data_IF_571242049117
#
_entry.id   IF_571242049117
#
_cell.length_a   1.000
_cell.length_b   1.000
_cell.length_c   1.000
_cell.angle_alpha   90.00
_cell.angle_beta   90.00
_cell.angle_gamma   90.00
#
_symmetry.space_group_name_H-M   'P 1'
#
loop_
_entity.id
_entity.type
_entity.pdbx_description
1 polymer ?
#
# COMPACT_ATOMS: atom_id res chain seq x y z
N UNK A 1 2.57 -18.17 -10.72
CA UNK A 1 2.84 -17.36 -9.61
C UNK A 1 3.73 -16.31 -9.62
N UNK A 2 3.02 -15.30 -9.32
CA UNK A 2 3.49 -14.03 -9.33
C UNK A 2 3.38 -12.82 -8.48
N UNK A 3 4.47 -12.20 -8.25
CA UNK A 3 4.90 -11.17 -7.32
C UNK A 3 3.88 -9.61 -7.73
N UNK A 4 3.04 -9.36 -6.23
CA UNK A 4 2.73 -8.08 -6.52
C UNK A 4 3.09 -7.05 -5.61
N UNK A 5 3.59 -7.39 -4.54
CA UNK A 5 4.66 -5.80 -4.25
C UNK A 5 5.59 -7.07 -3.38
N UNK A 6 6.46 -6.13 -2.54
CA UNK A 6 7.71 -6.78 -2.01
C UNK A 6 8.20 -5.47 -1.10
N UNK A 7 8.17 -5.63 0.91
CA UNK A 7 8.55 -5.07 1.37
C UNK A 7 9.72 -4.97 1.98
N UNK A 8 10.94 -4.27 2.21
CA UNK A 8 12.15 -4.60 2.57
C UNK A 8 12.69 -4.26 4.46
N UNK A 9 12.19 -5.38 5.37
CA UNK A 9 12.38 -6.13 6.96
C UNK A 9 13.92 -5.30 6.97
N UNK A 10 14.19 -4.13 7.01
CA UNK A 10 15.36 -3.68 7.72
C UNK A 10 16.05 -4.16 8.71
N UNK A 11 15.29 -4.33 9.67
CA UNK A 11 15.75 -4.82 11.19
C UNK A 11 16.21 -6.35 10.84
N UNK A 12 15.55 -7.30 10.07
CA UNK A 12 15.81 -8.98 9.66
C UNK A 12 16.14 -8.81 8.65
N UNK A 13 16.83 -7.89 8.12
CA UNK A 13 17.58 -8.42 6.48
C UNK A 13 16.64 -8.90 5.73
N UNK A 14 15.07 -9.29 5.67
CA UNK A 14 14.63 -9.82 4.90
C UNK A 14 13.56 -9.25 4.12
N UNK A 15 13.27 -9.68 2.92
CA UNK A 15 12.73 -8.79 1.87
C UNK A 15 11.06 -10.04 1.64
N UNK A 16 10.34 -9.03 2.44
CA UNK A 16 9.01 -10.25 2.16
C UNK A 16 8.11 -10.24 0.94
N UNK A 17 7.47 -10.54 0.35
CA UNK A 17 7.35 -10.73 -1.13
C UNK A 17 5.70 -11.31 -0.96
N UNK A 18 4.84 -10.52 -1.50
CA UNK A 18 3.03 -10.63 -1.68
C UNK A 18 3.26 -11.48 -2.82
N UNK A 19 2.62 -12.60 -3.35
CA UNK A 19 2.27 -12.85 -4.16
C UNK A 19 1.19 -13.43 -4.71
N UNK A 20 0.19 -13.28 -5.58
CA UNK A 20 -0.79 -13.98 -6.16
C UNK A 20 -0.47 -15.36 -7.09
N UNK A 21 -1.27 -16.58 -6.37
CA UNK A 21 -1.36 -18.03 -7.61
C UNK A 21 -2.75 -17.79 -8.42
N UNK A 22 -2.35 -17.99 -9.20
CA UNK A 22 -2.90 -18.19 -10.68
C UNK A 22 -4.76 -18.92 -10.03
N UNK A 23 -4.60 -19.20 -9.58
CA UNK A 23 -6.56 -19.34 -8.20
C UNK A 23 -6.95 -18.59 -7.70
N UNK A 24 -5.65 -17.07 -8.14
CA UNK A 24 -5.92 -15.54 -7.06
C UNK A 24 -5.44 -15.73 -5.65
N UNK A 25 -5.31 -16.89 -4.93
CA UNK A 25 -4.72 -17.05 -2.98
C UNK A 25 -3.44 -16.31 -3.20
N UNK A 26 -4.03 -15.26 -2.33
CA UNK A 26 -2.50 -14.23 -1.57
C UNK A 26 -1.85 -15.38 -1.04
N UNK A 27 -0.33 -15.28 -0.91
CA UNK A 27 0.78 -16.14 -0.65
C UNK A 27 2.07 -14.86 0.20
N UNK A 28 2.42 -15.15 1.34
CA UNK A 28 3.69 -14.39 1.77
C UNK A 28 4.61 -15.36 1.65
N UNK A 29 5.89 -14.58 0.95
CA UNK A 29 6.98 -15.42 0.91
C UNK A 29 7.98 -14.50 1.27
N UNK A 30 9.24 -15.02 2.41
CA UNK A 30 10.26 -14.71 2.63
C UNK A 30 11.40 -14.52 2.07
N UNK A 31 12.28 -14.16 1.69
CA UNK A 31 13.80 -13.66 1.10
C UNK A 31 14.87 -13.67 2.15
N UNK A 32 16.10 -13.98 2.01
CA UNK A 32 17.12 -13.30 2.44
C UNK A 32 17.95 -12.33 1.65
N UNK A 33 17.80 -11.12 2.53
CA UNK A 33 18.47 -9.90 1.68
C UNK A 33 19.71 -10.12 1.69
N UNK A 34 20.12 -9.92 -0.08
CA UNK A 34 21.57 -10.08 -0.52
C UNK A 34 21.60 -8.44 -1.05
N UNK A 35 22.65 -8.28 -1.21
CA UNK A 35 23.60 -6.82 -1.39
C UNK A 35 24.61 -7.50 -2.62
N UNK A 36 24.19 -7.31 -3.60
CA UNK A 36 25.27 -6.87 -4.89
C UNK A 36 25.62 -5.69 -4.83
N UNK A 37 27.28 -5.93 -5.51
CA UNK A 37 27.75 -4.60 -6.14
C UNK A 37 28.77 -5.36 -7.23
N UNK A 38 29.49 -4.93 -8.08
CA UNK A 38 30.59 -4.71 -9.04
C UNK A 38 30.90 -3.58 -9.02
N UNK A 39 32.43 -4.13 -9.16
CA UNK A 39 33.29 -3.21 -9.27
C UNK A 39 34.69 -3.60 -10.79
N UNK A 40 34.90 -2.70 -11.43
CA UNK A 40 36.07 -2.75 -12.24
C UNK A 40 37.38 -4.02 -11.45
N UNK A 41 37.87 -4.83 -12.45
CA UNK A 41 38.52 -5.64 -12.44
C UNK A 41 39.21 -6.86 -13.46
N UNK A 42 40.32 -6.42 -13.99
CA UNK A 42 40.84 -6.89 -15.22
C UNK A 42 40.85 -8.28 -15.02
N UNK A 43 40.57 -8.90 -14.02
CA UNK A 43 40.45 -10.32 -13.53
C UNK A 43 39.41 -10.66 -14.13
N UNK A 44 38.09 -9.73 -13.62
CA UNK A 44 36.63 -10.08 -13.42
C UNK A 44 36.05 -10.91 -14.10
N UNK A 45 35.00 -11.75 -13.83
CA UNK A 45 34.55 -13.08 -14.83
C UNK A 45 32.73 -12.14 -15.51
N UNK A 46 32.72 -10.90 -15.02
CA UNK A 46 31.26 -10.19 -15.49
C UNK A 46 31.98 -9.64 -16.67
N UNK A 47 30.93 -8.42 -17.30
CA UNK A 47 31.04 -7.58 -17.93
C UNK A 47 29.95 -6.38 -17.55
N UNK A 48 30.45 -5.29 -17.40
CA UNK A 48 29.96 -4.26 -17.34
C UNK A 48 29.18 -3.67 -18.73
N UNK A 49 27.88 -3.17 -19.16
CA UNK A 49 26.95 -2.62 -20.08
C UNK A 49 28.03 -2.23 -21.37
N UNK A 50 29.48 -1.68 -20.83
CA UNK A 50 30.67 -0.97 -21.76
C UNK A 50 31.08 -2.13 -22.00
N UNK A 51 31.45 -3.42 -21.96
CA UNK A 51 31.77 -4.29 -21.94
C UNK A 51 33.65 -4.04 -20.71
N UNK A 52 33.48 -3.64 -19.91
CA UNK A 52 34.77 -4.12 -18.89
C UNK A 52 34.52 -4.95 -18.08
N UNK A 53 35.43 -5.25 -17.74
CA UNK A 53 35.44 -6.68 -16.65
C UNK A 53 35.14 -6.16 -15.44
N UNK A 54 34.50 -7.06 -14.91
CA UNK A 54 34.15 -6.45 -13.46
C UNK A 54 34.26 -8.07 -12.20
N UNK A 55 34.68 -7.89 -11.27
CA UNK A 55 33.95 -8.44 -9.89
C UNK A 55 33.25 -8.57 -9.27
N UNK A 56 32.00 -9.21 -8.70
CA UNK A 56 31.46 -9.35 -8.29
C UNK A 56 31.26 -9.66 -6.46
N UNK A 57 31.05 -8.27 -5.96
CA UNK A 57 30.67 -8.55 -4.10
C UNK A 57 29.08 -9.00 -4.07
N UNK A 58 28.94 -10.19 -3.04
CA UNK A 58 28.04 -10.59 -2.28
C UNK A 58 27.57 -10.31 -0.85
N UNK A 59 26.78 -9.18 -0.34
CA UNK A 59 26.91 -9.17 1.22
C UNK A 59 25.41 -10.03 1.80
N UNK A 60 25.08 -10.61 2.78
CA UNK A 60 23.93 -11.31 3.36
C UNK A 60 23.75 -10.26 4.71
N UNK A 61 24.53 -9.19 4.75
CA UNK A 61 23.46 -7.94 5.51
C UNK A 61 24.28 -7.07 5.05
N UNK A 62 23.37 -6.01 5.70
CA UNK A 62 23.71 -4.29 5.69
C UNK A 62 25.46 -4.07 6.16
N UNK A 63 25.54 -4.75 7.41
CA UNK A 63 26.65 -4.35 7.79
C UNK A 63 27.72 -5.14 6.88
N UNK A 64 28.06 -6.16 6.57
CA UNK A 64 28.93 -6.53 5.50
C UNK A 64 28.50 -5.61 4.00
N UNK A 65 28.12 -5.26 3.42
CA UNK A 65 27.93 -4.46 2.25
C UNK A 65 28.17 -3.26 2.58
N UNK A 66 27.72 -1.84 3.70
CA UNK A 66 28.36 -1.33 3.79
C UNK A 66 29.93 -1.41 3.97
N UNK A 67 30.50 -2.49 4.62
CA UNK A 67 32.49 -2.22 5.27
C UNK A 67 32.83 -2.59 3.72
N UNK A 68 32.33 -3.49 2.82
CA UNK A 68 32.87 -4.13 1.75
C UNK A 68 32.78 -2.69 0.42
N UNK A 69 31.62 -1.80 1.30
CA UNK A 69 31.83 -0.42 -0.14
C UNK A 69 32.72 0.38 0.39
N UNK A 70 33.22 0.88 1.78
CA UNK A 70 34.19 1.42 2.24
C UNK A 70 35.92 0.99 1.52
N UNK A 71 35.84 -0.38 1.43
CA UNK A 71 37.18 -0.96 1.31
C UNK A 71 37.91 -0.70 -0.47
N UNK A 72 36.48 -0.87 -1.09
CA UNK A 72 36.19 -0.86 -2.47
C UNK A 72 35.81 0.69 -2.79
N UNK A 73 35.86 1.67 -2.08
CA UNK A 73 35.27 3.06 -2.41
C UNK A 73 36.28 3.61 -3.29
N UNK A 74 37.75 3.39 -3.42
CA UNK A 74 38.30 4.32 -4.36
C UNK A 74 38.03 3.22 -5.98
N UNK A 75 37.70 2.40 -5.78
CA UNK A 75 36.91 1.60 -7.39
C UNK A 75 35.93 2.72 -7.99
N UNK A 76 36.22 2.47 -9.59
CA UNK A 76 34.18 2.76 -9.90
C UNK A 76 33.46 1.22 -9.71
N UNK A 77 32.22 1.62 -8.58
CA UNK A 77 31.41 0.70 -8.34
C UNK A 77 30.06 0.36 -9.31
N UNK A 78 29.61 -0.34 -9.78
CA UNK A 78 28.54 -0.68 -10.51
C UNK A 78 27.40 -1.41 -9.67
N UNK A 79 25.93 -0.53 -9.39
CA UNK A 79 24.99 -1.04 -8.76
C UNK A 79 24.92 -0.90 -7.19
N UNK A 80 25.92 -0.50 -6.97
CA UNK A 80 26.29 -0.27 -5.53
C UNK A 80 25.00 0.70 -4.56
N UNK A 81 24.36 0.91 -5.74
CA UNK A 81 22.78 1.74 -5.21
C UNK A 81 21.60 1.39 -5.11
N UNK A 82 21.84 -0.06 -5.81
CA UNK A 82 20.23 -0.91 -6.37
C UNK A 82 19.83 -1.16 -4.96
N UNK A 83 17.99 -1.03 -4.67
CA UNK A 83 17.92 -1.54 -3.65
C UNK A 83 17.39 -2.80 -3.73
N UNK A 84 18.26 -3.61 -2.38
CA UNK A 84 17.68 -5.56 -2.53
C UNK A 84 16.26 -5.62 -2.72
N UNK A 85 15.48 -5.13 -2.80
CA UNK A 85 14.14 -5.46 -3.41
C UNK A 85 14.52 -5.75 -4.60
N UNK A 86 14.91 -4.94 -5.59
CA UNK A 86 14.65 -5.03 -6.59
C UNK A 86 15.78 -6.17 -7.64
N UNK A 87 16.79 -6.29 -6.71
CA UNK A 87 17.87 -7.60 -7.23
C UNK A 87 17.09 -8.77 -6.98
N UNK A 88 16.20 -8.83 -5.44
CA UNK A 88 15.48 -10.08 -4.81
C UNK A 88 14.28 -10.22 -6.24
N UNK A 89 13.60 -9.67 -6.33
CA UNK A 89 12.63 -9.39 -7.87
C UNK A 89 13.40 -9.90 -8.93
N UNK A 90 14.29 -9.35 -9.15
CA UNK A 90 14.76 -9.92 -10.75
C UNK A 90 15.15 -11.70 -10.56
N UNK A 91 16.14 -11.69 -9.57
CA UNK A 91 16.47 -13.59 -9.12
C UNK A 91 15.26 -14.41 -9.34
N UNK A 92 13.94 -13.60 -9.03
CA UNK A 92 13.21 -14.63 -8.62
C UNK A 92 11.75 -14.65 -9.42
N UNK A 93 11.74 -13.68 -10.02
CA UNK A 93 10.39 -13.24 -10.64
C UNK A 93 10.74 -12.71 -11.98
N UNK A 94 11.86 -12.45 -12.47
CA UNK A 94 12.36 -11.72 -13.78
C UNK A 94 11.34 -11.60 -15.36
N UNK A 95 10.83 -13.38 -15.37
CA UNK A 95 10.50 -13.95 -16.49
C UNK A 95 9.06 -14.83 -16.04
N UNK A 96 8.64 -13.93 -14.86
CA UNK A 96 7.08 -14.46 -14.64
C UNK A 96 6.23 -13.24 -15.46
N UNK A 97 5.04 -13.80 -15.66
CA UNK A 97 3.97 -12.98 -16.19
C UNK A 97 3.27 -12.50 -14.86
N UNK A 98 2.55 -11.34 -15.10
CA UNK A 98 2.09 -10.50 -14.19
C UNK A 98 0.60 -11.24 -13.66
N UNK A 99 0.44 -10.99 -12.13
CA UNK A 99 -0.48 -11.79 -11.71
C UNK A 99 -1.97 -11.06 -11.58
N UNK A 100 -3.05 -11.76 -12.19
CA UNK A 100 -4.11 -11.07 -11.66
C UNK A 100 -4.48 -10.66 -10.37
N UNK A 101 -4.45 -9.25 -10.53
CA UNK A 101 -4.89 -8.38 -9.29
C UNK A 101 -5.79 -8.06 -8.23
N UNK A 102 -6.21 -8.31 -7.44
CA UNK A 102 -7.99 -7.56 -6.89
C UNK A 102 -7.46 -6.22 -6.84
N UNK A 103 -8.37 -5.46 -7.49
CA UNK A 103 -8.66 -4.17 -7.29
C UNK A 103 -9.35 -3.83 -6.77
N UNK A 104 -9.69 -2.44 -5.47
CA UNK A 104 -10.73 -1.96 -4.85
C UNK A 104 -10.48 -0.44 -5.30
N UNK A 105 -11.90 -0.33 -5.99
CA UNK A 105 -11.94 1.07 -5.89
C UNK A 105 -12.96 1.55 -4.87
N UNK A 106 -12.52 2.63 -3.93
CA UNK A 106 -13.63 3.13 -3.45
C UNK A 106 -14.01 4.69 -3.59
N UNK A 107 -14.81 5.71 -3.03
CA UNK A 107 -14.97 6.74 -2.83
C UNK A 107 -15.77 6.84 -1.37
N UNK A 108 -15.53 8.12 -0.72
CA UNK A 108 -15.83 8.41 0.57
C UNK A 108 -17.26 9.55 0.14
N UNK A 109 -17.58 9.80 1.59
CA UNK A 109 -18.33 10.75 1.66
C UNK A 109 -18.27 11.28 3.26
N UNK A 110 -18.48 12.06 3.40
CA UNK A 110 -18.41 13.39 4.54
C UNK A 110 -19.13 13.90 5.06
N UNK A 111 -19.65 14.21 6.67
CA UNK A 111 -20.63 15.12 6.95
C UNK A 111 -20.01 16.39 6.79
N UNK A 112 -20.73 17.21 7.18
CA UNK A 112 -20.59 19.18 6.62
C UNK A 112 -20.29 19.87 8.14
N UNK A 113 -20.11 20.61 8.53
CA UNK A 113 -20.39 21.24 9.36
C UNK A 113 -20.21 22.84 9.46
N UNK A 114 -21.80 23.51 9.10
CA UNK A 114 -22.40 24.68 8.93
C UNK A 114 -21.24 25.82 9.47
N UNK A 115 -20.62 25.61 10.15
CA UNK A 115 -19.69 26.45 10.93
C UNK A 115 -18.28 26.65 10.64
N UNK A 116 -17.69 25.95 10.11
CA UNK A 116 -16.20 24.92 10.27
C UNK A 116 -15.72 24.73 8.59
N UNK A 117 -16.93 24.10 7.91
CA UNK A 117 -16.84 23.68 6.84
C UNK A 117 -16.34 22.13 6.62
N UNK A 118 -16.33 21.68 5.84
CA UNK A 118 -15.51 20.69 5.22
C UNK A 118 -14.07 20.43 6.28
N UNK A 119 -13.93 18.97 6.82
CA UNK A 119 -13.23 18.70 7.72
C UNK A 119 -11.76 18.73 6.50
N UNK A 120 -10.24 18.99 7.23
CA UNK A 120 -9.53 18.81 6.52
C UNK A 120 -8.82 17.23 6.75
N UNK A 121 -8.17 16.44 5.76
CA UNK A 121 -7.67 14.88 5.58
C UNK A 121 -7.20 14.85 6.97
N UNK A 122 -6.16 15.81 6.98
CA UNK A 122 -5.24 16.00 8.39
C UNK A 122 -5.63 16.33 9.35
N UNK A 123 -7.01 16.27 9.82
CA UNK A 123 -8.04 16.44 10.73
C UNK A 123 -8.78 16.24 10.16
N UNK A 124 -9.74 15.00 10.55
CA UNK A 124 -10.98 14.21 9.68
C UNK A 124 -11.87 14.63 10.95
N UNK A 125 -12.01 15.73 11.75
CA UNK A 125 -13.08 16.04 12.79
C UNK A 125 -14.81 15.43 12.37
N UNK A 126 -14.88 15.53 11.27
CA UNK A 126 -16.33 15.03 11.03
C UNK A 126 -16.45 13.60 10.35
N UNK A 127 -17.37 13.04 10.50
CA UNK A 127 -17.65 11.60 10.15
C UNK A 127 -17.81 11.14 8.95
N UNK A 128 -17.49 9.85 8.72
CA UNK A 128 -17.60 9.17 7.24
C UNK A 128 -19.05 9.35 7.26
N UNK A 129 -19.97 9.50 5.98
CA UNK A 129 -21.17 8.90 6.12
C UNK A 129 -21.67 8.06 5.44
N UNK A 130 -21.00 8.09 4.42
CA UNK A 130 -20.79 6.81 3.51
C UNK A 130 -19.31 6.40 2.69
N UNK A 131 -19.10 5.15 2.55
CA UNK A 131 -17.91 4.37 1.41
C UNK A 131 -18.45 3.73 0.47
N UNK A 132 -18.33 3.80 -0.63
CA UNK A 132 -18.73 2.73 -1.69
C UNK A 132 -17.59 2.47 -2.03
N UNK A 133 -17.72 0.97 -2.50
CA UNK A 133 -16.58 0.04 -2.77
C UNK A 133 -17.19 -0.83 -3.86
N UNK A 134 -16.15 -0.76 -4.85
CA UNK A 134 -16.32 -1.61 -6.03
C UNK A 134 -15.21 -2.72 -5.98
N UNK A 135 -15.16 -4.14 -5.56
CA UNK A 135 -14.64 -4.76 -5.35
C UNK A 135 -14.71 -5.52 -7.00
N UNK A 136 -13.39 -5.21 -7.65
CA UNK A 136 -13.45 -5.96 -9.20
C UNK A 136 -13.19 -7.32 -9.57
N UNK A 137 -12.57 -7.60 -8.32
CA UNK A 137 -12.64 -9.55 -8.61
C UNK A 137 -14.04 -10.33 -8.04
N UNK A 138 -14.84 -9.75 -7.71
CA UNK A 138 -15.99 -10.10 -7.17
C UNK A 138 -16.98 -9.71 -7.89
N UNK A 139 -16.61 -8.35 -8.97
CA UNK A 139 -17.33 -7.84 -9.87
C UNK A 139 -19.08 -7.00 -8.40
N UNK A 140 -18.73 -6.85 -7.93
CA UNK A 140 -19.46 -6.26 -6.97
C UNK A 140 -19.31 -5.30 -6.25
N UNK A 141 -20.52 -3.95 -6.20
CA UNK A 141 -20.59 -2.88 -5.71
C UNK A 141 -21.21 -3.02 -4.26
N UNK A 142 -20.17 -2.50 -3.24
CA UNK A 142 -20.71 -2.60 -1.73
C UNK A 142 -20.59 -1.23 -1.55
N UNK A 143 -21.96 -0.46 -0.78
CA UNK A 143 -22.18 0.68 -0.25
C UNK A 143 -22.39 0.67 1.48
N UNK A 144 -21.26 1.51 2.12
CA UNK A 144 -21.33 1.25 3.37
C UNK A 144 -22.02 2.50 3.77
N UNK A 145 -23.28 2.65 4.42
CA UNK A 145 -23.53 4.32 5.22
C UNK A 145 -23.95 4.06 6.26
N UNK A 146 -23.82 5.80 7.06
CA UNK A 146 -24.52 5.58 8.26
C UNK A 146 -26.02 6.45 8.06
N UNK A 147 -27.23 5.98 8.62
CA UNK A 147 -28.48 6.95 8.31
C UNK A 147 -28.15 8.55 8.49
N UNK A 148 -28.89 9.01 7.72
CA UNK A 148 -29.38 10.82 8.24
C UNK A 148 -29.46 10.92 9.65
N UNK A 149 -29.40 11.95 9.82
CA UNK A 149 -29.80 12.32 11.65
C UNK A 149 -31.67 12.22 11.45
N UNK A 150 -31.89 12.75 10.26
CA UNK A 150 -33.36 13.13 10.25
C UNK A 150 -34.30 12.01 9.79
N UNK A 151 -34.00 10.71 10.11
CA UNK A 151 -34.35 9.45 9.77
C UNK A 151 -34.07 8.52 10.99
N UNK A 152 -34.46 7.87 11.13
CA UNK A 152 -34.91 6.42 11.79
C UNK A 152 -34.12 5.50 10.99
N UNK A 153 -33.36 4.35 11.99
CA UNK A 153 -32.60 3.11 11.01
C UNK A 153 -34.27 2.13 10.10
N UNK A 154 -35.41 2.30 10.76
CA UNK A 154 -36.21 1.88 10.08
C UNK A 154 -36.47 1.96 8.41
N UNK A 155 -36.87 3.44 9.07
CA UNK A 155 -36.84 4.70 7.87
C UNK A 155 -36.00 4.68 6.14
N UNK A 156 -34.11 4.53 7.36
CA UNK A 156 -33.56 4.82 6.19
C UNK A 156 -33.48 3.20 5.61
N UNK A 157 -33.47 2.00 6.05
CA UNK A 157 -33.67 0.74 5.45
C UNK A 157 -34.68 0.66 4.73
N UNK A 158 -36.01 1.08 4.55
CA UNK A 158 -37.00 1.83 3.62
C UNK A 158 -36.23 2.28 2.55
N UNK A 159 -35.78 3.34 2.46
CA UNK A 159 -35.03 3.80 1.70
C UNK A 159 -33.68 3.31 0.65
N UNK A 160 -33.66 2.49 1.19
CA UNK A 160 -32.26 1.72 0.33
C UNK A 160 -32.52 0.63 0.57
N UNK A 161 -33.65 -0.03 0.27
CA UNK A 161 -34.70 -1.55 -0.14
C UNK A 161 -34.08 -1.98 -1.32
N UNK A 162 -33.87 -1.38 -2.02
CA UNK A 162 -33.74 -1.57 -3.48
C UNK A 162 -32.85 -1.31 -4.52
N UNK A 163 -31.45 -1.08 -3.25
CA UNK A 163 -30.07 -1.27 -3.63
C UNK A 163 -29.18 -1.79 -2.91
N UNK A 164 -28.79 -2.97 -4.17
CA UNK A 164 -28.37 -3.96 -3.45
C UNK A 164 -27.09 -3.82 -2.72
N UNK A 165 -26.66 -5.06 -1.90
CA UNK A 165 -25.34 -4.61 -1.56
C UNK A 165 -24.98 -3.14 -0.16
N UNK A 166 -26.28 -2.42 -0.12
CA UNK A 166 -26.07 -1.14 0.46
C UNK A 166 -26.79 -1.45 1.86
N UNK A 167 -25.72 -1.23 2.70
CA UNK A 167 -25.89 -1.81 4.29
C UNK A 167 -25.59 -0.66 4.86
N UNK A 168 -26.90 -0.21 6.26
CA UNK A 168 -26.48 0.56 7.33
C UNK A 168 -25.63 0.11 8.38
N UNK A 169 -25.85 1.05 8.97
CA UNK A 169 -24.73 1.01 10.54
C UNK A 169 -25.45 2.37 11.60
N UNK A 170 -25.33 1.78 12.80
CA UNK A 170 -25.75 2.64 13.43
C UNK A 170 -24.63 3.75 14.14
N UNK A 171 -23.58 3.27 14.18
CA UNK A 171 -22.08 3.65 14.49
C UNK A 171 -21.03 3.64 13.06
N UNK A 172 -20.43 4.94 13.33
CA UNK A 172 -19.47 4.81 12.28
C UNK A 172 -17.80 4.04 12.87
N UNK A 173 -17.74 3.49 13.82
CA UNK A 173 -16.93 2.63 13.97
C UNK A 173 -17.38 1.37 13.48
N UNK A 174 -18.27 0.76 13.47
CA UNK A 174 -18.68 -0.35 12.72
C UNK A 174 -18.85 -0.07 11.39
N UNK A 175 -19.23 0.53 10.42
CA UNK A 175 -18.96 0.76 9.21
C UNK A 175 -17.11 0.90 9.03
N UNK A 176 -16.69 1.66 9.34
CA UNK A 176 -14.85 1.44 8.92
C UNK A 176 -14.38 0.15 9.18
N UNK A 177 -14.82 -0.64 10.28
CA UNK A 177 -14.89 -2.14 10.33
C UNK A 177 -14.74 -2.91 9.70
N UNK A 178 -16.50 -2.73 8.86
CA UNK A 178 -16.84 -3.67 8.12
C UNK A 178 -15.87 -3.06 6.68
N UNK A 179 -15.53 -1.79 6.34
CA UNK A 179 -14.58 -1.32 5.29
C UNK A 179 -13.01 -1.99 4.93
N UNK A 180 -12.39 -1.90 6.07
CA UNK A 180 -11.71 -2.71 6.45
C UNK A 180 -11.24 -4.05 6.63
N UNK A 181 -12.67 -4.51 6.53
CA UNK A 181 -12.72 -6.22 6.01
C UNK A 181 -12.92 -6.36 4.55
N UNK A 182 -13.71 -5.33 3.77
CA UNK A 182 -14.07 -6.12 2.79
C UNK A 182 -12.78 -5.44 1.92
N UNK A 183 -11.92 -4.73 2.33
CA UNK A 183 -10.79 -4.39 1.46
C UNK A 183 -9.33 -5.42 1.44
N UNK A 184 -9.61 -6.47 2.92
CA UNK A 184 -8.71 -6.94 3.36
C UNK A 184 -7.85 -7.96 2.15
N UNK A 185 -8.60 -8.46 0.95
CA UNK A 185 -8.13 -9.43 -0.31
C UNK A 185 -7.66 -7.92 -0.99
N UNK A 186 -7.72 -6.52 -1.35
CA UNK A 186 -7.20 -5.91 -2.21
C UNK A 186 -5.91 -5.96 -2.35
N UNK A 187 -5.28 -5.74 -3.97
CA UNK A 187 -3.70 -5.41 -3.84
C UNK A 187 -3.88 -3.96 -4.10
N UNK A 188 -5.02 -3.36 -4.65
CA UNK A 188 -4.83 -1.95 -5.41
C UNK A 188 -5.89 -1.61 -4.51
N UNK A 189 -5.68 -0.69 -4.03
CA UNK A 189 -6.57 0.31 -3.53
C UNK A 189 -6.50 1.57 -4.77
N UNK A 190 -7.95 1.92 -5.34
CA UNK A 190 -7.93 3.33 -6.26
C UNK A 190 -9.28 4.09 -6.15
N UNK A 191 -9.35 5.32 -6.39
CA UNK A 191 -10.37 6.31 -6.46
C UNK A 191 -9.99 7.61 -7.13
N UNK A 192 -10.86 8.07 -7.20
CA UNK A 192 -10.76 9.93 -7.89
C UNK A 192 -9.99 10.64 -6.63
N UNK A 193 -9.03 11.56 -7.18
CA UNK A 193 -8.17 12.55 -6.46
C UNK A 193 -8.12 11.53 -4.50
N UNK A 194 -8.13 10.27 -4.63
CA UNK A 194 -8.09 9.86 -3.41
C UNK A 194 -6.22 10.02 -2.65
N UNK A 195 -5.70 9.91 -3.34
CA UNK A 195 -4.59 10.25 -2.61
C UNK A 195 -4.36 11.31 -1.74
N UNK A 196 -5.30 12.79 -2.62
CA UNK A 196 -5.10 14.06 -1.88
C UNK A 196 -6.34 13.89 -1.10
N UNK A 197 -7.31 12.94 -0.82
CA UNK A 197 -8.74 13.52 0.17
C UNK A 197 -9.25 11.84 0.50
N UNK A 198 -9.15 10.30 -0.20
CA UNK A 198 -9.86 9.66 0.67
C UNK A 198 -8.78 9.03 1.87
N UNK A 199 -7.84 8.45 0.93
CA UNK A 199 -6.90 7.61 1.81
C UNK A 199 -6.55 8.62 2.82
N UNK A 200 -5.59 10.05 3.21
CA UNK A 200 -5.39 10.45 4.38
C UNK A 200 -6.76 10.83 5.32
N UNK A 201 -8.29 10.82 4.62
CA UNK A 201 -8.91 10.87 5.33
C UNK A 201 -9.61 9.24 6.34
N UNK A 202 -9.50 8.80 5.30
CA UNK A 202 -10.13 7.28 5.87
C UNK A 202 -9.22 6.66 7.09
N UNK A 203 -7.68 6.88 6.55
CA UNK A 203 -6.70 6.65 7.61
C UNK A 203 -6.83 7.18 9.21
N UNK A 204 -6.33 8.62 8.85
CA UNK A 204 -6.79 9.65 9.78
C UNK A 204 -8.02 9.38 10.95
N UNK A 205 -9.08 9.36 9.94
CA UNK A 205 -10.04 8.51 10.59
C UNK A 205 -10.56 7.31 10.94
N UNK A 206 -9.89 6.17 10.75
CA UNK A 206 -10.01 5.19 11.55
C UNK A 206 -9.01 5.26 13.00
N UNK A 207 -8.02 5.99 12.91
CA UNK A 207 -7.32 6.16 14.10
C UNK A 207 -7.63 6.72 14.95
N UNK A 208 -8.97 7.73 14.71
CA UNK A 208 -9.14 8.81 15.20
C UNK A 208 -10.52 8.03 16.40
N UNK A 209 -11.36 6.84 15.42
CA UNK A 209 -12.71 6.29 15.92
C UNK A 209 -12.46 5.31 16.40
N UNK A 210 -11.95 4.55 15.82
CA UNK A 210 -11.14 3.14 16.61
C UNK A 210 -10.00 3.05 17.38
N UNK A 211 -8.40 2.95 16.60
CA UNK A 211 -7.64 2.92 17.45
C UNK A 211 -6.06 3.27 15.79
N UNK A 212 -5.20 3.88 16.39
CA UNK A 212 -4.21 3.55 15.53
C UNK A 212 -3.31 2.53 14.96
N UNK A 213 -3.55 0.71 15.87
CA UNK A 213 -3.50 -0.18 15.46
C UNK A 213 -4.31 -0.62 14.22
N UNK A 214 -5.63 -0.27 14.44
CA UNK A 214 -6.30 -0.70 13.28
C UNK A 214 -6.47 -0.22 11.92
N UNK A 215 -5.42 1.04 11.79
CA UNK A 215 -4.74 1.45 10.47
C UNK A 215 -4.07 0.28 10.23
N UNK A 216 -3.29 -0.41 10.60
CA UNK A 216 -2.78 -1.33 9.86
C UNK A 216 -3.12 -2.23 8.82
N UNK A 217 -4.68 -2.40 8.95
CA UNK A 217 -5.39 -3.23 8.24
C UNK A 217 -5.34 -2.36 6.63
N UNK A 218 -4.68 -1.32 6.66
CA UNK A 218 -4.50 -0.75 5.24
C UNK A 218 -3.47 -1.03 4.85
N UNK A 219 -2.54 -2.23 5.30
CA UNK A 219 -1.08 -2.38 4.87
C UNK A 219 -1.08 -3.82 5.19
N UNK A 220 -0.05 -4.56 4.38
CA UNK A 220 0.27 -6.01 4.71
C UNK A 220 1.41 -6.16 5.94
N UNK A 221 1.59 -7.33 6.84
CA UNK A 221 2.79 -7.82 7.34
C UNK A 221 2.60 -6.69 8.44
N UNK A 222 1.50 -6.53 8.78
CA UNK A 222 1.11 -5.58 10.15
C UNK A 222 1.54 -4.31 10.62
N UNK A 223 2.51 -3.59 9.07
CA UNK A 223 3.28 -2.28 9.59
C UNK A 223 1.88 -1.44 9.24
N UNK A 224 2.89 -0.09 9.80
CA UNK A 224 1.74 1.42 9.98
C UNK A 224 1.45 1.64 8.97
N UNK A 225 0.79 2.32 7.83
CA UNK A 225 0.85 3.49 6.94
C UNK A 225 1.52 4.42 7.19
N UNK A 226 2.47 4.91 6.01
CA UNK A 226 3.76 5.46 5.87
C UNK A 226 3.43 7.13 5.58
N UNK A 227 3.45 7.84 6.55
CA UNK A 227 3.00 9.22 6.68
C UNK A 227 3.98 10.06 5.29
N UNK A 228 3.86 10.51 4.42
CA UNK A 228 4.23 11.04 2.83
C UNK A 228 3.60 12.34 2.55
N UNK A 229 4.33 13.71 2.31
CA UNK A 229 4.10 14.83 2.26
C UNK A 229 4.66 14.39 0.48
N UNK A 230 3.35 15.53 0.23
CA UNK A 230 3.76 15.71 -1.67
C UNK A 230 3.62 17.09 -1.52
N UNK A 231 3.68 18.03 -3.26
CA UNK A 231 3.11 19.02 -3.25
C UNK A 231 1.99 19.01 -4.35
N UNK A 232 0.90 19.63 -4.29
CA UNK A 232 -0.45 19.52 -5.06
C UNK A 232 -0.78 21.12 -4.69
N UNK A 233 -0.83 21.76 -6.34
CA UNK A 233 -1.22 23.35 -6.70
C UNK A 233 -0.18 24.11 -5.82
N UNK A 234 1.04 24.20 -4.99
CA UNK A 234 1.65 24.75 -5.24
C UNK A 234 1.46 24.86 -3.22
N UNK A 235 0.34 23.92 -2.79
CA UNK A 235 0.75 23.42 -1.71
C UNK A 235 1.18 21.98 -0.82
N UNK A 236 1.89 22.45 0.40
CA UNK A 236 1.89 20.81 0.49
C UNK A 236 0.84 19.73 1.49
N UNK A 237 0.67 18.65 0.63
CA UNK A 237 -0.60 18.21 1.49
C UNK A 237 0.27 16.63 2.00
N UNK A 238 -0.59 16.31 2.79
CA UNK A 238 -0.38 14.73 3.29
C UNK A 238 -1.29 13.39 2.92
N UNK A 239 -0.11 12.48 2.51
CA UNK A 239 -0.64 11.51 2.73
C UNK A 239 -0.43 9.93 3.15
N UNK A 240 -1.03 8.73 2.78
CA UNK A 240 -0.05 7.60 3.49
C UNK A 240 0.46 6.60 2.59
N UNK A 241 1.70 5.99 2.36
CA UNK A 241 1.51 4.83 1.58
C UNK A 241 1.51 3.68 2.37
N UNK A 242 0.78 2.46 1.50
CA UNK A 242 0.29 1.46 2.29
C UNK A 242 0.86 0.33 2.33
N UNK A 243 1.59 0.11 3.15
CA UNK A 243 2.98 -1.08 3.25
C UNK A 243 2.38 -2.45 2.42
N UNK A 244 2.57 -2.59 0.93
CA UNK A 244 2.11 -3.81 0.61
C UNK A 244 1.20 -3.89 -0.54
N UNK A 245 0.21 -2.78 -0.10
CA UNK A 245 -0.54 -2.75 -1.52
C UNK A 245 -0.25 -1.24 -1.95
N UNK A 246 -0.45 -1.06 -3.28
CA UNK A 246 -0.41 -0.14 -4.47
C UNK A 246 -1.43 0.65 -4.79
N UNK A 247 -1.30 2.28 -4.06
CA UNK A 247 -2.34 3.03 -3.96
C UNK A 247 -2.09 3.49 -5.60
N UNK A 248 -3.14 3.60 -6.31
CA UNK A 248 -3.45 4.19 -7.31
C UNK A 248 -4.45 5.15 -7.91
N UNK A 249 -3.82 6.74 -7.74
CA UNK A 249 -4.74 7.97 -7.86
C UNK A 249 -5.51 7.70 -9.41
N UNK A 250 -6.41 8.49 -9.57
CA UNK A 250 -7.15 8.39 -11.12
C UNK A 250 -7.53 9.72 -11.45
#
# INVERSE_FOLDING_TARGET
MSYVDAFFDRDQDIIRVVERTDNGERKFVDYQAKYTFYYEDLKGKYKSVYGDPLSRIVCKNTKDFRKELAINKQKKLYESDVNPIFQCLAENYLNQDAPKLNIAFWDIETDFDPERGFADPSDPFMPITAITVHLQWLDSLVTLALPPKTLSMEQAQEEVKDFENTYLFEREADMLESFLDLIQDADILSGWNSEGYDIPYTVNRVSRVLSKDDTRRFCLWQQLPKKREFEKYGKTAETFDLVGRVHLDS
#
